data_IF_595299101135
#
_entry.id   IF_595299101135
#
_cell.length_a   1.000
_cell.length_b   1.000
_cell.length_c   1.000
_cell.angle_alpha   90.00
_cell.angle_beta   90.00
_cell.angle_gamma   90.00
#
_symmetry.space_group_name_H-M   'P 1'
#
loop_
_entity.id
_entity.type
_entity.pdbx_description
1 polymer ?
#
# COMPACT_ATOMS: atom_id res chain seq x y z
N UNK A 1 -19.98 42.48 -10.33
CA UNK A 1 -18.65 42.62 -9.61
C UNK A 1 -18.66 40.49 -9.43
N UNK A 2 -17.42 40.12 -9.32
CA UNK A 2 -17.32 38.70 -9.31
C UNK A 2 -17.12 38.42 -7.96
N UNK A 3 -17.54 38.12 -7.31
CA UNK A 3 -17.66 36.90 -5.76
C UNK A 3 -16.93 35.85 -5.85
N UNK A 4 -15.73 35.77 -6.41
CA UNK A 4 -15.07 34.86 -6.21
C UNK A 4 -14.18 34.99 -5.27
N UNK A 5 -14.64 34.95 -3.92
CA UNK A 5 -13.92 34.91 -2.60
C UNK A 5 -13.18 33.34 -2.26
N UNK A 6 -12.11 33.76 -1.06
CA UNK A 6 -11.22 32.36 -0.74
C UNK A 6 -12.01 31.60 -0.19
N UNK A 7 -13.39 31.31 -0.23
CA UNK A 7 -14.24 30.16 0.16
C UNK A 7 -13.95 28.60 -0.97
N UNK A 8 -13.15 29.10 -2.63
CA UNK A 8 -13.26 28.10 -3.14
C UNK A 8 -12.06 27.18 -2.87
N UNK A 9 -11.28 26.84 -2.06
CA UNK A 9 -10.69 25.78 -1.66
C UNK A 9 -10.55 25.48 -0.45
N UNK A 10 -11.69 25.81 -0.01
CA UNK A 10 -11.81 25.07 1.04
C UNK A 10 -12.50 23.25 0.69
N UNK A 11 -11.89 22.07 1.62
CA UNK A 11 -12.04 20.95 1.62
C UNK A 11 -13.18 20.43 2.80
N UNK A 12 -13.81 19.42 2.57
CA UNK A 12 -15.03 18.36 3.44
C UNK A 12 -14.04 17.98 4.69
N UNK A 13 -12.83 17.74 4.06
CA UNK A 13 -11.78 17.69 5.02
C UNK A 13 -11.20 18.67 5.91
N UNK A 14 -11.62 20.11 5.47
CA UNK A 14 -11.33 21.07 6.37
C UNK A 14 -12.61 20.87 7.71
N UNK A 15 -13.38 20.30 7.83
CA UNK A 15 -14.01 20.01 9.09
C UNK A 15 -13.21 19.16 9.90
N UNK A 16 -12.34 18.00 9.66
CA UNK A 16 -11.64 17.26 10.00
C UNK A 16 -10.20 18.39 10.73
N UNK A 17 -10.24 19.70 10.30
CA UNK A 17 -9.83 20.13 11.52
C UNK A 17 -9.83 20.17 13.11
N UNK A 18 -11.65 20.21 13.02
CA UNK A 18 -12.00 19.78 14.24
C UNK A 18 -11.32 18.76 15.13
N UNK A 19 -11.21 17.83 14.52
CA UNK A 19 -10.27 16.20 15.04
C UNK A 19 -8.90 16.67 15.74
N UNK A 20 -8.56 16.46 17.04
CA UNK A 20 -7.41 16.22 17.37
C UNK A 20 -6.29 15.92 16.42
N UNK A 21 -5.15 16.51 16.23
CA UNK A 21 -4.30 16.12 15.32
C UNK A 21 -3.54 14.70 15.53
N UNK A 22 -3.66 14.10 14.84
CA UNK A 22 -3.39 13.03 15.47
C UNK A 22 -1.61 12.49 14.50
N UNK A 23 -0.37 12.04 15.45
CA UNK A 23 0.81 12.11 14.84
C UNK A 23 0.91 11.06 13.41
N UNK A 24 2.16 11.92 12.92
CA UNK A 24 2.18 11.50 11.65
C UNK A 24 3.20 10.30 12.04
N UNK A 25 3.53 9.00 11.91
CA UNK A 25 3.98 8.07 12.11
C UNK A 25 5.23 7.99 11.85
N UNK A 26 6.30 7.33 12.36
CA UNK A 26 7.96 7.32 11.56
C UNK A 26 7.78 6.27 10.29
N UNK A 27 8.68 6.21 9.38
CA UNK A 27 8.92 5.30 8.56
C UNK A 27 9.27 3.89 9.03
N UNK A 28 8.81 2.99 8.20
CA UNK A 28 9.53 1.52 8.68
C UNK A 28 10.92 0.86 8.65
N UNK A 29 11.32 0.44 9.10
CA UNK A 29 13.08 0.10 8.89
C UNK A 29 13.06 0.26 7.26
N UNK A 30 13.76 0.44 6.76
CA UNK A 30 14.32 0.37 5.54
C UNK A 30 14.93 -0.84 5.02
N UNK A 31 14.26 -0.70 3.89
CA UNK A 31 15.12 -2.22 3.29
C UNK A 31 14.67 -3.75 3.77
N UNK A 32 13.66 -3.58 4.79
CA UNK A 32 12.75 -4.65 5.01
C UNK A 32 11.94 -5.42 4.29
N UNK A 33 11.57 -4.62 3.45
CA UNK A 33 10.43 -4.23 2.81
C UNK A 33 10.41 -4.39 1.14
N UNK A 34 11.80 -4.56 0.66
CA UNK A 34 12.41 -3.95 -0.74
C UNK A 34 12.37 -5.29 -1.09
N UNK A 35 11.72 -5.87 -2.11
CA UNK A 35 12.19 -6.85 -3.33
C UNK A 35 13.18 -7.01 -3.36
N UNK A 36 13.91 -7.93 -3.71
CA UNK A 36 15.34 -7.86 -4.08
C UNK A 36 14.83 -8.77 -5.58
N UNK A 37 13.80 -9.11 -5.82
CA UNK A 37 13.71 -10.36 -6.93
C UNK A 37 13.82 -11.62 -6.47
N UNK A 38 14.65 -11.92 -5.38
CA UNK A 38 14.73 -12.94 -4.38
C UNK A 38 13.49 -13.77 -4.37
N UNK A 39 13.95 -15.56 -4.11
CA UNK A 39 12.90 -16.53 -3.49
C UNK A 39 12.85 -16.11 -1.96
N UNK A 40 14.00 -16.02 -1.27
CA UNK A 40 14.37 -15.93 -0.08
C UNK A 40 13.80 -14.93 0.51
N UNK A 41 13.50 -13.30 -0.09
CA UNK A 41 12.61 -12.61 0.81
C UNK A 41 11.19 -12.83 0.53
N UNK A 42 10.82 -13.42 -0.33
CA UNK A 42 9.28 -13.78 -0.50
C UNK A 42 8.72 -14.85 0.36
N UNK A 43 9.99 -15.81 0.31
CA UNK A 43 9.73 -16.65 2.05
C UNK A 43 9.82 -15.55 3.28
N UNK A 44 10.60 -14.87 3.63
CA UNK A 44 10.56 -14.32 4.38
C UNK A 44 9.08 -13.31 4.33
N UNK A 45 8.66 -12.72 3.43
CA UNK A 45 7.27 -12.18 3.73
C UNK A 45 6.04 -12.96 4.05
N UNK A 46 6.12 -14.54 3.39
CA UNK A 46 5.38 -15.21 3.77
C UNK A 46 5.07 -15.66 5.13
N UNK A 47 6.51 -15.76 5.97
CA UNK A 47 6.52 -16.11 7.62
C UNK A 47 5.70 -14.80 8.55
N UNK A 48 6.17 -13.72 8.13
CA UNK A 48 5.69 -12.29 8.49
C UNK A 48 4.38 -12.05 8.11
N UNK A 49 3.58 -12.78 7.19
CA UNK A 49 2.01 -12.31 6.63
C UNK A 49 1.61 -13.61 8.17
N UNK A 50 2.15 -14.24 8.13
CA UNK A 50 1.94 -15.24 9.25
C UNK A 50 1.43 -17.32 8.82
N UNK A 51 2.27 -17.10 7.64
CA UNK A 51 1.60 -18.75 7.16
C UNK A 51 2.79 -19.82 7.99
N UNK A 52 2.32 -20.90 8.53
CA UNK A 52 2.53 -21.78 8.80
C UNK A 52 4.17 -22.48 8.29
N UNK A 53 5.09 -23.03 9.10
CA UNK A 53 6.59 -23.35 8.56
C UNK A 53 6.07 -24.32 7.19
N UNK A 54 5.23 -25.56 7.22
CA UNK A 54 5.22 -26.16 6.48
C UNK A 54 4.85 -25.37 4.90
N UNK A 55 3.65 -24.44 5.38
CA UNK A 55 3.12 -23.85 3.61
C UNK A 55 4.62 -22.78 2.87
N UNK A 56 5.08 -22.57 4.38
CA UNK A 56 6.30 -21.63 3.26
C UNK A 56 7.36 -22.47 2.85
N UNK A 57 7.67 -23.65 3.61
CA UNK A 57 8.74 -24.92 3.08
C UNK A 57 7.70 -25.15 1.22
N UNK A 58 6.28 -25.63 1.43
CA UNK A 58 5.52 -25.96 0.35
C UNK A 58 5.69 -24.81 -1.18
N UNK A 59 5.36 -24.17 -0.41
CA UNK A 59 5.98 -22.24 -1.54
C UNK A 59 7.10 -22.51 -1.99
N UNK A 60 8.10 -22.61 -1.07
CA UNK A 60 9.24 -22.27 -1.74
C UNK A 60 10.09 -23.57 -2.98
N UNK A 61 9.14 -24.95 -2.70
CA UNK A 61 9.09 -26.06 -3.84
C UNK A 61 8.62 -25.12 -4.82
N UNK A 62 6.79 -25.18 -4.69
CA UNK A 62 6.24 -24.40 -5.88
C UNK A 62 7.30 -23.38 -6.65
N UNK A 63 7.56 -22.23 -6.24
CA UNK A 63 8.09 -21.12 -6.54
C UNK A 63 9.46 -21.89 -7.39
N UNK A 64 10.29 -23.20 -7.14
CA UNK A 64 11.32 -23.64 -7.43
C UNK A 64 11.26 -24.01 -9.07
N UNK A 65 9.75 -24.45 -8.86
CA UNK A 65 8.59 -24.89 -10.22
C UNK A 65 8.30 -24.39 -11.40
N UNK A 66 8.53 -22.99 -10.83
CA UNK A 66 7.67 -22.24 -11.65
C UNK A 66 8.78 -21.38 -13.10
N UNK A 67 8.52 -21.44 -14.21
CA UNK A 67 9.35 -20.47 -14.72
C UNK A 67 9.69 -19.07 -14.85
N UNK A 68 10.85 -18.19 -15.10
CA UNK A 68 11.02 -17.48 -14.54
C UNK A 68 10.37 -16.29 -14.72
N UNK A 69 9.58 -16.41 -15.62
CA UNK A 69 8.17 -14.95 -15.69
C UNK A 69 7.55 -14.91 -14.86
N UNK A 70 6.80 -15.89 -14.32
CA UNK A 70 5.41 -16.10 -13.46
C UNK A 70 5.83 -16.04 -12.51
N UNK A 71 7.39 -16.85 -11.76
CA UNK A 71 8.19 -16.70 -10.49
C UNK A 71 8.16 -15.08 -10.26
N UNK A 72 8.73 -14.53 -11.27
CA UNK A 72 9.03 -13.17 -10.88
C UNK A 72 7.62 -12.43 -10.96
N UNK A 73 6.61 -12.50 -11.44
CA UNK A 73 5.07 -12.00 -10.86
C UNK A 73 4.45 -12.55 -9.08
N UNK A 74 5.11 -13.65 -9.08
CA UNK A 74 4.65 -13.87 -7.61
C UNK A 74 6.06 -12.94 -6.83
N UNK A 75 6.88 -13.04 -6.97
CA UNK A 75 7.78 -12.60 -5.73
C UNK A 75 7.81 -10.56 -5.62
N UNK A 76 7.63 -10.28 -7.13
CA UNK A 76 7.24 -8.82 -6.93
C UNK A 76 5.73 -8.60 -8.03
N UNK A 77 4.52 -9.08 -7.48
CA UNK A 77 3.55 -8.58 -8.03
C UNK A 77 3.14 -6.93 -8.41
N UNK A 78 3.88 -6.41 -7.98
CA UNK A 78 3.97 -4.54 -8.35
C UNK A 78 4.78 -4.06 -9.43
N UNK A 79 5.82 -5.25 -9.76
CA UNK A 79 7.20 -4.93 -10.67
C UNK A 79 7.72 -3.87 -10.52
N UNK A 80 8.19 -4.07 -9.82
CA UNK A 80 9.01 -2.69 -8.99
C UNK A 80 10.21 -3.21 -9.83
N UNK A 81 11.08 -4.48 -9.42
CA UNK A 81 12.51 -4.94 -9.76
C UNK A 81 11.95 -5.02 -11.34
N UNK A 82 10.92 -4.37 -12.35
CA UNK A 82 11.14 -4.57 -13.71
C UNK A 82 12.49 -4.03 -13.94
N UNK A 83 12.94 -4.49 -15.43
CA UNK A 83 14.42 -4.12 -15.95
C UNK A 83 14.44 -2.51 -16.36
N UNK A 84 15.23 -2.21 -16.28
CA UNK A 84 15.36 -0.57 -16.59
C UNK A 84 14.61 -0.09 -17.69
N UNK A 85 15.01 -0.77 -19.24
CA UNK A 85 13.98 -0.47 -20.59
C UNK A 85 12.75 -0.42 -20.05
N UNK A 86 12.14 -1.06 -18.60
CA UNK A 86 10.54 -1.08 -18.94
C UNK A 86 10.42 0.60 -18.08
N UNK A 87 11.34 1.06 -17.58
CA UNK A 87 11.04 2.23 -16.86
C UNK A 87 10.44 3.78 -17.75
N UNK A 88 11.26 3.38 -18.85
CA UNK A 88 10.96 4.92 -19.72
C UNK A 88 9.75 5.12 -19.86
N UNK A 89 8.98 4.20 -19.83
CA UNK A 89 7.33 4.35 -20.15
C UNK A 89 7.26 4.69 -18.90
N UNK A 90 6.46 6.17 -18.96
CA UNK A 90 6.16 7.03 -17.90
C UNK A 90 4.44 6.58 -17.18
N UNK A 91 3.73 5.32 -18.06
CA UNK A 91 2.75 4.61 -17.99
C UNK A 91 3.02 3.32 -18.49
N UNK A 92 2.71 2.19 -17.52
CA UNK A 92 3.11 0.71 -18.06
C UNK A 92 1.40 0.07 -17.34
N UNK A 93 0.74 -0.67 -18.11
CA UNK A 93 -0.04 -2.08 -17.60
C UNK A 93 0.51 -2.54 -16.01
N UNK A 94 -0.27 -3.19 -15.51
CA UNK A 94 -0.23 -3.94 -14.82
C UNK A 94 -1.06 -5.33 -14.58
N UNK A 95 -0.26 -6.33 -14.61
CA UNK A 95 -0.74 -7.90 -14.95
C UNK A 95 -0.78 -8.60 -13.58
N UNK A 96 -2.10 -9.27 -13.81
CA UNK A 96 -1.97 -10.35 -12.85
C UNK A 96 -2.02 -12.11 -14.01
N UNK A 97 -1.16 -12.80 -13.72
CA UNK A 97 -1.59 -13.91 -14.42
C UNK A 97 -1.44 -13.90 -16.29
N UNK A 98 -1.56 -12.66 -16.41
CA UNK A 98 -1.42 -12.32 -18.14
C UNK A 98 -2.69 -11.42 -18.02
N UNK A 99 -3.24 -11.26 -17.27
CA UNK A 99 -4.88 -10.20 -17.06
C UNK A 99 -4.15 -8.87 -16.74
N UNK A 100 -5.05 -7.65 -17.19
CA UNK A 100 -4.91 -6.48 -16.88
C UNK A 100 -5.43 -6.81 -14.89
N UNK A 101 -4.36 -6.18 -14.21
CA UNK A 101 -5.36 -6.03 -12.74
C UNK A 101 -5.67 -4.63 -12.47
N UNK A 102 -7.19 -5.00 -13.46
CA UNK A 102 -7.87 -3.69 -13.21
C UNK A 102 -8.97 -3.52 -12.21
N UNK A 103 -9.47 -2.44 -11.36
CA UNK A 103 -10.97 -2.31 -10.60
C UNK A 103 -12.44 -3.33 -11.58
N UNK A 104 -12.49 -4.17 -10.58
CA UNK A 104 -13.81 -4.55 -11.61
C UNK A 104 -15.14 -3.42 -11.45
N UNK A 105 -15.45 -2.72 -10.82
CA UNK A 105 -16.16 -1.40 -11.28
C UNK A 105 -15.94 -0.17 -10.49
N UNK A 106 -17.03 0.96 -10.36
CA UNK A 106 -16.71 2.37 -10.42
C UNK A 106 -16.21 2.23 -8.31
N UNK A 107 -16.59 1.25 -8.02
CA UNK A 107 -16.90 1.48 -6.30
C UNK A 107 -15.39 0.48 -5.95
N UNK A 108 -14.74 -0.50 -6.69
CA UNK A 108 -14.42 -1.35 -6.01
C UNK A 108 -12.42 -0.87 -5.78
N UNK A 109 -12.27 0.20 -6.73
CA UNK A 109 -10.66 0.87 -6.73
C UNK A 109 -10.16 0.66 -5.09
N UNK A 110 -10.79 0.79 -4.13
CA UNK A 110 -9.86 0.75 -2.60
C UNK A 110 -9.80 -0.72 -2.51
N UNK A 111 -10.68 -1.52 -2.95
CA UNK A 111 -10.44 -3.13 -2.81
C UNK A 111 -9.66 -3.86 -3.65
N UNK A 112 -9.24 -3.25 -4.82
CA UNK A 112 -8.09 -3.40 -6.14
C UNK A 112 -7.07 -3.17 -5.21
N UNK A 113 -7.02 -1.51 -5.01
CA UNK A 113 -5.47 -1.41 -4.20
C UNK A 113 -5.28 -2.36 -2.67
N UNK A 114 -5.79 -2.18 -2.04
CA UNK A 114 -6.07 -3.45 -0.96
C UNK A 114 -5.96 -4.77 -1.25
N UNK A 115 -6.18 -5.12 -2.37
CA UNK A 115 -5.71 -6.75 -2.77
C UNK A 115 -4.37 -6.52 -3.10
N UNK A 116 -4.12 -5.82 -3.69
CA UNK A 116 -2.64 -5.22 -4.48
C UNK A 116 -1.44 -5.12 -3.36
N UNK A 117 -2.01 -4.39 -2.44
CA UNK A 117 -0.99 -4.59 -1.33
C UNK A 117 -1.33 -5.58 -0.47
N UNK A 118 -1.80 -6.73 -0.58
CA UNK A 118 -1.99 -7.58 0.31
C UNK A 118 -1.21 -8.49 -0.13
N UNK A 119 -0.97 -8.75 -1.82
CA UNK A 119 -0.23 -9.51 -2.70
C UNK A 119 0.93 -8.89 -2.79
N UNK A 120 1.49 -7.96 -2.60
CA UNK A 120 2.72 -7.48 -2.41
C UNK A 120 3.34 -7.62 -1.00
N UNK A 121 2.65 -8.10 0.21
CA UNK A 121 3.08 -8.48 1.72
C UNK A 121 2.87 -10.13 1.62
N UNK A 122 2.60 -10.61 0.49
CA UNK A 122 1.68 -12.24 0.99
C UNK A 122 2.24 -12.87 -0.69
N UNK A 123 3.27 -13.88 -0.74
CA UNK A 123 3.37 -14.50 -1.94
C UNK A 123 2.08 -15.37 -2.06
N UNK A 124 2.40 -16.42 -1.03
CA UNK A 124 0.79 -17.16 -1.28
C UNK A 124 -0.04 -16.60 -1.78
N UNK A 125 -0.52 -15.47 -1.76
CA UNK A 125 -2.00 -14.60 -2.40
C UNK A 125 -1.41 -14.13 -3.79
N UNK A 126 -0.44 -13.70 -3.86
CA UNK A 126 0.24 -13.34 -5.28
C UNK A 126 0.88 -14.46 -5.90
N UNK A 127 0.60 -16.32 -5.72
CA UNK A 127 1.37 -17.60 -6.42
C UNK A 127 -0.74 -17.57 -7.10
N UNK A 128 -1.77 -17.42 -6.11
CA UNK A 128 -3.07 -17.69 -6.24
C UNK A 128 -3.48 -16.21 -7.76
N UNK A 129 -3.07 -15.46 -7.03
CA UNK A 129 -3.56 -14.27 -8.21
C UNK A 129 -2.64 -14.51 -9.84
N UNK A 130 -1.47 -14.99 -9.50
CA UNK A 130 -0.71 -15.18 -10.58
C UNK A 130 -1.24 -15.96 -11.90
N UNK A 131 -1.25 -17.81 -10.88
CA UNK A 131 -1.67 -18.69 -11.64
C UNK A 131 -2.78 -19.78 -11.29
N UNK A 132 -3.21 -19.41 -10.23
CA UNK A 132 -4.39 -19.83 -9.38
C UNK A 132 -3.78 -21.10 -8.64
N UNK A 133 -2.76 -21.71 -8.16
CA UNK A 133 -2.02 -22.49 -7.66
C UNK A 133 -2.19 -22.08 -5.91
N UNK A 134 -2.20 -23.16 -5.36
CA UNK A 134 -1.58 -22.73 -3.95
C UNK A 134 -0.66 -23.68 -3.76
N UNK A 135 0.24 -23.03 -2.17
CA UNK A 135 1.54 -23.89 -2.15
C UNK A 135 1.35 -25.29 -1.85
N UNK A 136 2.34 -26.19 -2.43
CA UNK A 136 2.37 -27.78 -2.94
C UNK A 136 1.50 -28.14 -4.20
N UNK A 137 0.69 -27.66 -4.57
CA UNK A 137 0.59 -27.93 -6.28
C UNK A 137 1.22 -28.01 -7.20
N UNK A 138 1.00 -28.87 -7.86
CA UNK A 138 1.80 -29.73 -8.90
C UNK A 138 1.41 -28.52 -10.29
N UNK A 139 2.32 -27.63 -10.55
CA UNK A 139 2.12 -27.38 -11.77
C UNK A 139 2.25 -27.48 -13.30
N UNK A 140 2.61 -28.69 -13.24
CA UNK A 140 2.17 -30.04 -14.62
C UNK A 140 1.58 -29.79 -15.40
N UNK A 141 2.08 -30.35 -16.53
CA UNK A 141 1.42 -29.74 -17.99
C UNK A 141 -0.26 -29.66 -18.57
N UNK A 142 -0.99 -30.48 -17.28
CA UNK A 142 -2.23 -30.01 -17.57
C UNK A 142 -3.64 -29.73 -16.49
N UNK A 143 -3.21 -28.17 -16.45
CA UNK A 143 -3.70 -27.88 -15.15
C UNK A 143 -5.22 -27.24 -15.84
N UNK A 144 -5.75 -27.61 -14.69
CA UNK A 144 -7.30 -27.05 -14.37
C UNK A 144 -7.79 -25.84 -15.09
N UNK A 145 -8.79 -25.76 -16.13
CA UNK A 145 -9.13 -24.37 -16.60
C UNK A 145 -9.23 -23.54 -15.38
N UNK A 146 -8.35 -22.89 -14.24
CA UNK A 146 -8.43 -21.90 -13.69
C UNK A 146 -8.89 -20.62 -14.50
N UNK A 147 -10.15 -19.84 -13.66
CA UNK A 147 -10.43 -18.92 -14.20
C UNK A 147 -9.00 -18.23 -13.93
N UNK A 148 -9.15 -16.92 -15.53
CA UNK A 148 -8.27 -15.94 -15.53
C UNK A 148 -7.82 -15.16 -14.39
N UNK A 149 -6.19 -14.42 -14.55
CA UNK A 149 -6.06 -13.71 -13.45
C UNK A 149 -6.71 -12.46 -12.96
N UNK A 150 -7.39 -11.95 -13.61
CA UNK A 150 -9.13 -11.06 -13.96
C UNK A 150 -9.88 -11.78 -13.16
N UNK A 151 -10.22 -12.85 -13.23
CA UNK A 151 -11.65 -13.36 -12.59
C UNK A 151 -11.37 -13.36 -10.60
N UNK A 152 -9.74 -14.41 -10.30
CA UNK A 152 -9.87 -14.36 -9.05
C UNK A 152 -8.94 -12.92 -8.78
N UNK A 153 -8.56 -11.87 -9.01
CA UNK A 153 -8.67 -10.36 -8.76
C UNK A 153 -9.73 -10.05 -8.42
N UNK A 154 -10.50 -10.52 -9.86
CA UNK A 154 -12.27 -9.59 -8.73
C UNK A 154 -13.01 -10.59 -8.13
N UNK A 155 -12.67 -11.91 -7.18
CA UNK A 155 -12.96 -12.50 -6.35
C UNK A 155 -12.35 -11.57 -5.50
N UNK A 156 -11.18 -11.23 -5.31
CA UNK A 156 -10.12 -10.92 -4.49
C UNK A 156 -11.10 -9.49 -3.79
N UNK A 157 -11.51 -8.56 -4.90
CA UNK A 157 -11.75 -7.20 -4.74
C UNK A 157 -13.13 -7.14 -4.14
N UNK A 158 -14.33 -8.55 -4.55
CA UNK A 158 -15.40 -8.55 -3.81
C UNK A 158 -15.11 -9.04 -2.52
N UNK A 159 -14.07 -10.20 -1.88
CA UNK A 159 -14.19 -10.14 -0.66
C UNK A 159 -13.20 -9.43 0.30
N UNK A 160 -12.57 -8.53 -0.04
CA UNK A 160 -11.79 -6.87 -0.21
C UNK A 160 -13.44 -5.70 0.69
N UNK A 161 -13.74 -6.23 -0.45
CA UNK A 161 -15.26 -4.79 -0.36
C UNK A 161 -15.90 -5.10 0.69
N UNK A 162 -16.01 -6.41 1.11
CA UNK A 162 -17.15 -6.87 2.25
C UNK A 162 -16.54 -6.89 3.62
N UNK A 163 -15.26 -6.71 3.50
CA UNK A 163 -14.05 -7.19 5.07
C UNK A 163 -14.54 -5.61 5.43
N UNK A 164 -14.16 -4.25 4.26
CA UNK A 164 -13.44 -3.05 4.66
C UNK A 164 -14.77 -2.17 5.15
N UNK A 165 -15.96 -3.03 4.16
CA UNK A 165 -17.33 -2.03 4.75
C UNK A 165 -18.38 -2.92 5.71
N UNK A 166 -18.51 -4.21 6.19
CA UNK A 166 -18.66 -5.17 7.00
C UNK A 166 -19.40 -3.97 8.81
N UNK A 167 -18.22 -3.30 9.36
CA UNK A 167 -18.65 -2.81 10.62
C UNK A 167 -17.48 -1.45 10.14
N UNK A 168 -18.24 -0.51 9.37
CA UNK A 168 -17.11 0.72 9.16
C UNK A 168 -17.89 1.86 9.98
N UNK A 169 -19.29 1.63 10.97
CA UNK A 169 -19.96 2.62 11.28
C UNK A 169 -20.39 2.41 12.35
N UNK A 170 -19.61 1.67 13.46
CA UNK A 170 -19.77 1.03 14.44
C UNK A 170 -19.90 -0.54 14.01
N UNK A 171 -21.21 -1.14 14.76
CA UNK A 171 -21.68 -2.26 14.26
C UNK A 171 -22.63 -2.24 12.61
N UNK A 172 -22.91 -0.91 12.44
CA UNK A 172 -23.32 -1.04 11.12
C UNK A 172 -22.36 -0.70 9.82
N UNK A 173 -23.03 -1.16 8.24
CA UNK A 173 -21.92 -1.44 7.41
C UNK A 173 -21.87 -0.05 6.36
N UNK A 174 -21.08 0.44 5.95
CA UNK A 174 -20.62 1.73 5.12
C UNK A 174 -21.20 1.35 3.65
N UNK A 175 -21.97 1.99 2.90
CA UNK A 175 -22.83 2.22 2.34
C UNK A 175 -22.50 1.56 0.60
N UNK A 176 -22.35 0.62 -0.13
CA UNK A 176 -21.23 -0.15 -0.68
C UNK A 176 -21.62 1.19 -1.88
N UNK A 177 -23.02 1.72 -2.29
CA UNK A 177 -21.85 2.71 -3.15
C UNK A 177 -21.28 4.36 -3.13
N UNK A 178 -20.64 4.24 -1.94
CA UNK A 178 -19.38 4.96 -1.36
C UNK A 178 -18.16 4.23 -1.64
N UNK A 179 -18.01 3.15 -1.82
CA UNK A 179 -16.96 2.26 -2.04
C UNK A 179 -16.34 1.84 -0.36
N UNK A 180 -14.96 2.65 -0.32
CA UNK A 180 -14.48 1.91 0.64
C UNK A 180 -13.54 3.22 1.33
N UNK A 181 -14.56 2.77 2.77
CA UNK A 181 -14.13 4.20 3.89
C UNK A 181 -12.72 4.14 3.94
N UNK A 182 -11.78 5.17 4.27
CA UNK A 182 -10.41 5.49 5.38
C UNK A 182 -9.84 4.26 6.14
N UNK A 183 -10.94 4.58 7.36
CA UNK A 183 -10.58 4.01 8.73
C UNK A 183 -11.05 2.20 8.65
N UNK A 184 -12.07 1.79 7.56
CA UNK A 184 -11.87 0.25 6.97
C UNK A 184 -11.04 -0.20 6.20
N UNK A 185 -10.50 0.64 5.02
CA UNK A 185 -9.10 0.00 4.63
C UNK A 185 -8.26 0.08 5.46
N UNK A 186 -7.77 1.13 6.44
CA UNK A 186 -6.59 1.01 7.56
C UNK A 186 -6.69 -0.23 8.15
N UNK A 187 -7.91 -0.65 8.87
CA UNK A 187 -8.47 -1.96 9.84
C UNK A 187 -8.07 -3.51 9.05
N UNK A 188 -8.09 -2.91 7.04
CA UNK A 188 -8.57 -4.15 6.77
C UNK A 188 -6.80 -4.54 5.67
N UNK A 189 -5.99 -3.38 5.88
CA UNK A 189 -5.10 -3.25 5.12
C UNK A 189 -4.02 -4.42 5.50
N UNK A 190 -3.40 -5.09 4.76
CA UNK A 190 -2.19 -6.14 4.43
C UNK A 190 -0.93 -6.32 4.24
N UNK A 191 -0.10 -5.98 4.45
CA UNK A 191 1.40 -6.46 4.05
C UNK A 191 2.29 -6.69 4.96
N UNK A 192 2.72 -7.78 4.91
CA UNK A 192 3.28 -8.74 5.68
C UNK A 192 3.00 -8.55 7.31
N UNK A 193 3.96 -8.36 8.30
CA UNK A 193 3.30 -7.82 9.51
C UNK A 193 3.51 -6.40 9.79
N UNK A 194 2.93 -5.30 8.66
CA UNK A 194 2.56 -4.29 9.11
C UNK A 194 1.06 -4.03 9.01
N UNK A 195 1.48 -2.97 9.84
CA UNK A 195 -0.27 -1.94 10.28
C UNK A 195 -0.09 -0.52 9.76
N UNK A 196 -1.27 -0.73 9.50
CA UNK A 196 -1.91 0.59 9.00
C UNK A 196 -2.77 1.50 9.85
N UNK A 197 -2.42 2.92 9.42
CA UNK A 197 -3.67 3.64 9.79
C UNK A 197 -3.86 4.87 9.06
N UNK A 198 -4.71 5.41 9.08
CA UNK A 198 -5.25 6.67 8.23
C UNK A 198 -4.95 7.91 9.06
N UNK A 199 -4.57 8.83 7.92
CA UNK A 199 -4.36 10.27 8.04
C UNK A 199 -5.01 11.09 7.32
N UNK A 200 -5.20 12.10 7.44
CA UNK A 200 -6.32 13.08 6.35
C UNK A 200 -5.03 14.15 5.98
N UNK A 201 -5.02 13.81 4.80
CA UNK A 201 -3.70 15.20 3.83
C UNK A 201 -4.54 16.65 3.67
N UNK A 202 -4.55 17.22 4.74
CA UNK A 202 -5.49 18.80 4.68
C UNK A 202 -4.55 19.81 5.02
N UNK A 203 -3.75 21.14 4.52
CA UNK A 203 -4.07 22.10 4.93
C UNK A 203 -2.19 22.22 5.23
N UNK A 204 -1.74 22.85 6.36
CA UNK A 204 -0.16 22.77 6.71
C UNK A 204 0.40 21.56 6.64
N UNK A 205 -0.31 20.37 6.87
CA UNK A 205 0.24 19.18 7.15
C UNK A 205 0.33 18.27 5.60
N UNK A 206 -0.57 18.57 4.80
CA UNK A 206 -0.08 17.64 3.58
C UNK A 206 1.33 17.49 2.79
N UNK A 207 2.37 18.44 2.91
CA UNK A 207 3.33 17.76 3.16
C UNK A 207 4.28 16.56 3.95
N UNK A 208 3.54 16.90 5.24
CA UNK A 208 4.37 15.92 6.07
C UNK A 208 3.50 14.49 5.85
N UNK A 209 2.30 14.54 5.50
CA UNK A 209 1.91 13.12 5.21
C UNK A 209 2.22 12.57 4.05
N UNK A 210 2.15 13.40 3.06
CA UNK A 210 2.80 12.57 2.09
C UNK A 210 4.59 12.08 1.54
N UNK A 211 5.11 13.10 2.83
CA UNK A 211 6.50 12.89 2.86
C UNK A 211 6.99 11.31 3.55
N UNK A 212 6.03 11.33 4.52
CA UNK A 212 5.48 10.25 5.30
C UNK A 212 5.45 9.20 4.07
N UNK A 213 5.19 9.06 3.04
CA UNK A 213 4.21 8.31 2.59
C UNK A 213 5.28 8.03 1.06
N UNK A 214 5.98 8.66 0.75
CA UNK A 214 6.83 8.27 0.26
C UNK A 214 8.01 7.68 0.84
N UNK A 215 8.45 7.94 1.87
CA UNK A 215 8.89 7.51 2.57
C UNK A 215 9.48 5.88 3.15
N UNK A 216 7.71 5.80 3.38
CA UNK A 216 7.29 4.59 3.63
C UNK A 216 7.56 3.34 2.19
N UNK A 217 7.17 3.87 1.42
CA UNK A 217 7.56 3.51 -0.18
C UNK A 217 8.91 3.26 -0.40
N UNK A 218 9.60 4.29 -0.37
CA UNK A 218 11.14 3.60 -0.39
C UNK A 218 11.99 2.80 0.14
N UNK A 219 10.80 2.45 1.55
CA UNK A 219 11.33 1.40 2.21
C UNK A 219 10.58 -0.04 1.72
N UNK A 220 9.90 -0.05 0.71
CA UNK A 220 9.36 -1.04 0.34
C UNK A 220 8.05 -1.39 0.78
N UNK A 221 7.23 -0.23 1.15
CA UNK A 221 6.03 -0.73 1.82
C UNK A 221 5.25 0.34 1.21
N UNK A 222 3.72 -0.21 0.59
CA UNK A 222 3.75 0.22 -0.62
C UNK A 222 2.37 1.28 0.49
N UNK A 223 1.89 2.45 0.23
CA UNK A 223 0.88 3.02 0.66
C UNK A 223 -0.22 3.55 -0.20
N UNK A 224 -1.84 3.17 0.58
CA UNK A 224 -2.76 3.54 -0.03
C UNK A 224 -2.69 4.92 0.10
N UNK A 225 -3.77 5.57 -1.05
CA UNK A 225 -3.74 7.29 -1.35
C UNK A 225 -4.74 6.72 -1.71
N UNK A 226 -5.86 7.72 -0.83
CA UNK A 226 -7.23 8.18 -1.12
C UNK A 226 -7.20 9.78 -1.76
N UNK A 227 -8.02 9.53 -3.08
CA UNK A 227 -7.80 10.96 -3.48
C UNK A 227 -9.54 11.89 -4.25
N UNK A 228 -10.04 12.86 -4.31
CA UNK A 228 -11.08 13.14 -4.26
C UNK A 228 -10.74 15.11 -5.07
N UNK A 229 -12.14 15.64 -4.83
CA UNK A 229 -12.05 16.86 -5.53
C UNK A 229 -12.03 17.73 -4.23
N UNK A 230 -12.26 19.05 -4.95
CA UNK A 230 -12.64 20.78 -3.81
C UNK A 230 -14.35 20.50 -3.59
N UNK A 231 -14.48 21.34 -2.94
CA UNK A 231 -15.87 21.80 -2.08
C UNK A 231 -16.45 22.72 -3.62
N UNK A 232 -15.34 23.32 -4.68
CA UNK A 232 -15.68 24.40 -5.69
C UNK A 232 -16.77 23.22 -6.49
N UNK A 233 -16.32 21.98 -6.46
CA UNK A 233 -16.98 21.04 -7.75
C UNK A 233 -18.17 19.95 -7.18
N UNK A 234 -18.60 20.87 -5.64
CA UNK A 234 -19.48 20.11 -5.07
C UNK A 234 -19.66 19.16 -3.92
N UNK A 235 -20.53 19.69 -2.96
CA UNK A 235 -20.12 18.35 -1.61
C UNK A 235 -20.16 17.21 -1.93
N UNK A 236 -20.68 16.52 -2.67
CA UNK A 236 -20.45 14.85 -2.88
C UNK A 236 -19.30 14.59 -3.46
N UNK A 237 -18.51 15.59 -3.55
CA UNK A 237 -17.10 15.44 -4.51
C UNK A 237 -15.71 15.68 -3.36
N UNK A 238 -16.22 16.23 -2.25
CA UNK A 238 -15.27 16.34 -1.56
C UNK A 238 -15.07 15.25 -0.08
N UNK A 239 -15.82 14.09 -0.44
CA UNK A 239 -15.51 13.02 0.61
C UNK A 239 -14.57 12.26 -0.54
N UNK A 240 -13.64 11.16 -0.14
CA UNK A 240 -12.53 10.78 -0.61
C UNK A 240 -13.52 9.87 -2.00
N UNK A 241 -13.36 9.99 -3.31
CA UNK A 241 -13.86 9.24 -4.32
C UNK A 241 -13.10 8.37 -5.14
N UNK A 242 -11.57 7.88 -4.79
CA UNK A 242 -11.17 7.12 -6.11
C UNK A 242 -10.17 7.02 -4.69
N UNK A 243 -9.10 5.25 -4.80
CA UNK A 243 -8.07 4.72 -3.93
C UNK A 243 -6.80 4.77 -4.96
N UNK A 244 -6.05 5.15 -5.06
CA UNK A 244 -4.39 4.51 -5.40
C UNK A 244 -3.95 4.03 -5.02
N UNK A 245 -2.59 3.58 -5.09
CA UNK A 245 -1.20 2.34 -4.50
C UNK A 245 0.02 3.26 -4.97
N UNK A 246 0.34 3.99 -3.84
CA UNK A 246 1.78 4.23 -4.03
C UNK A 246 3.04 3.63 -3.83
N UNK A 247 3.28 2.38 -4.95
CA UNK A 247 3.73 1.28 -5.13
C UNK A 247 5.14 1.10 -4.78
N UNK A 248 6.32 2.61 -5.18
CA UNK A 248 7.28 2.58 -4.86
C UNK A 248 7.73 4.04 -5.10
N UNK A 249 8.89 4.45 -4.10
CA UNK A 249 9.40 5.44 -4.29
C UNK A 249 11.19 5.63 -4.55
N UNK A 250 11.78 6.54 -5.13
CA UNK A 250 13.20 6.68 -4.93
C UNK A 250 13.42 7.82 -4.32
N UNK A 251 14.14 8.23 -3.65
CA UNK A 251 14.14 9.26 -3.08
C UNK A 251 15.24 9.96 -3.44
N UNK A 252 16.60 9.64 -4.18
CA UNK A 252 17.95 9.77 -4.93
C UNK A 252 17.44 9.94 -6.35
N UNK A 253 16.56 9.53 -7.10
CA UNK A 253 16.11 10.06 -8.29
C UNK A 253 14.38 10.74 -8.52
N UNK A 254 13.79 11.15 -7.31
CA UNK A 254 12.81 11.98 -7.44
C UNK A 254 11.69 11.11 -7.76
N UNK A 255 11.49 10.07 -8.28
CA UNK A 255 10.82 9.44 -8.39
C UNK A 255 9.71 8.57 -7.51
N UNK A 256 8.85 8.74 -8.11
CA UNK A 256 7.46 7.74 -7.58
C UNK A 256 6.96 6.99 -7.97
N UNK A 257 6.19 6.13 -7.88
CA UNK A 257 5.57 4.64 -9.15
C UNK A 257 3.82 4.75 -8.09
N UNK A 258 3.04 5.18 -9.02
CA UNK A 258 1.22 5.15 -8.22
C UNK A 258 0.74 4.23 -9.53
N UNK A 259 0.48 3.35 -8.66
CA UNK A 259 -0.77 2.60 -9.72
C UNK A 259 -2.56 2.56 -8.95
N UNK A 260 -2.98 2.95 -10.59
CA UNK A 260 -4.08 3.34 -10.47
C UNK A 260 -5.30 2.68 -11.11
N UNK A 261 -6.18 2.21 -10.23
CA UNK A 261 -6.73 0.67 -10.95
C UNK A 261 -7.95 0.84 -11.64
N UNK A 262 -8.42 2.10 -12.26
CA UNK A 262 -9.35 2.44 -12.92
C UNK A 262 -8.84 1.97 -14.83
N UNK A 263 -7.50 2.00 -14.34
CA UNK A 263 -6.83 1.83 -16.06
C UNK A 263 -5.65 0.71 -15.75
N UNK A 264 -5.94 0.17 -14.46
CA UNK A 264 -4.90 -1.37 -14.12
C UNK A 264 -3.68 -1.00 -14.92
N UNK A 265 -2.44 0.83 -14.83
CA UNK A 265 -1.62 0.90 -15.05
C UNK A 265 -0.71 1.28 -13.57
N UNK A 266 0.53 1.64 -14.18
CA UNK A 266 1.02 2.29 -12.78
C UNK A 266 1.71 3.41 -13.85
N UNK A 267 2.35 4.61 -13.34
CA UNK A 267 2.25 5.97 -13.60
C UNK A 267 3.94 5.87 -12.93
N UNK A 268 4.49 6.78 -13.85
CA UNK A 268 6.24 6.70 -12.99
C UNK A 268 6.21 8.86 -13.22
N UNK A 269 5.99 9.43 -12.04
CA UNK A 269 6.07 10.32 -11.37
C UNK A 269 7.16 11.38 -11.46
N UNK A 270 7.37 12.43 -10.69
CA UNK A 270 8.30 13.42 -10.08
C UNK A 270 7.21 13.33 -8.85
N UNK A 271 8.57 12.82 -7.54
CA UNK A 271 7.97 12.63 -6.39
C UNK A 271 7.55 13.81 -5.62
N UNK A 272 7.96 15.21 -6.23
CA UNK A 272 7.74 16.57 -5.80
C UNK A 272 6.36 17.17 -6.54
N UNK A 273 5.97 16.78 -7.69
CA UNK A 273 4.44 17.00 -8.16
C UNK A 273 3.67 16.21 -7.48
N UNK A 274 3.53 15.24 -6.91
CA UNK A 274 2.46 14.31 -6.08
C UNK A 274 1.20 14.94 -5.73
N UNK A 275 1.38 16.19 -5.73
CA UNK A 275 0.42 16.82 -4.86
C UNK A 275 -0.06 18.23 -5.55
N UNK A 276 0.50 18.34 -6.96
CA UNK A 276 0.25 19.16 -8.17
C UNK A 276 -1.18 18.38 -8.69
N UNK A 277 -1.86 17.39 -8.54
CA UNK A 277 -2.64 17.07 -9.54
C UNK A 277 -3.99 18.26 -10.34
N UNK A 278 -3.82 18.96 -9.25
CA UNK A 278 -4.80 20.34 -9.71
C UNK A 278 -4.36 20.85 -11.12
N UNK A 279 -2.84 21.02 -11.21
CA UNK A 279 -1.67 21.54 -12.09
C UNK A 279 -1.21 20.96 -13.03
N UNK A 280 -1.05 19.09 -12.96
CA UNK A 280 -0.45 18.43 -13.62
C UNK A 280 -1.54 17.52 -14.00
N UNK A 281 -2.07 17.36 -15.21
CA UNK A 281 -3.07 16.51 -16.50
C UNK A 281 -2.30 15.03 -15.69
N UNK A 282 -0.92 14.71 -16.01
CA UNK A 282 -0.02 13.17 -15.90
C UNK A 282 -0.23 13.01 -14.11
N UNK A 283 -0.09 13.64 -13.49
CA UNK A 283 -0.68 13.36 -11.85
C UNK A 283 -1.62 13.46 -11.46
N UNK A 284 -2.49 13.93 -12.06
CA UNK A 284 -4.40 13.76 -12.14
C UNK A 284 -5.11 12.57 -12.77
N UNK A 285 -4.24 12.20 -13.76
CA UNK A 285 -4.38 10.47 -14.46
C UNK A 285 -4.08 9.91 -13.59
N UNK A 286 -2.48 9.96 -12.96
CA UNK A 286 -2.77 8.62 -11.75
C UNK A 286 -2.69 8.84 -10.49
N UNK A 287 -3.79 9.85 -10.17
CA UNK A 287 -4.60 9.86 -9.10
C UNK A 287 -6.33 9.10 -9.31
N UNK A 288 -6.12 9.34 -10.59
CA UNK A 288 -7.88 8.29 -11.03
C UNK A 288 -8.30 9.58 -11.35
N UNK A 289 -7.96 10.88 -12.39
CA UNK A 289 -8.91 11.89 -12.58
C UNK A 289 -8.97 12.92 -11.65
N UNK A 290 -8.33 12.61 -10.07
CA UNK A 290 -8.79 13.43 -9.35
C UNK A 290 -7.39 14.57 -8.60
N UNK A 291 -7.74 16.00 -8.51
CA UNK A 291 -6.98 16.29 -8.19
C UNK A 291 -5.96 16.69 -7.30
N UNK A 292 -6.62 16.31 -6.01
CA UNK A 292 -5.98 15.76 -4.58
C UNK A 292 -5.93 14.44 -3.82
N UNK A 293 -4.84 14.23 -3.28
CA UNK A 293 -4.39 13.69 -2.45
C UNK A 293 -5.35 13.92 -0.96
N UNK A 294 -6.14 13.32 -0.49
CA UNK A 294 -7.12 13.88 0.92
C UNK A 294 -7.23 13.23 1.99
N UNK A 295 -6.32 11.57 1.71
CA UNK A 295 -5.90 10.81 3.10
C UNK A 295 -4.77 9.79 2.48
N UNK A 296 -3.82 8.95 3.31
CA UNK A 296 -2.91 8.09 3.06
C UNK A 296 -3.16 7.56 4.53
N UNK A 297 -2.40 6.15 3.70
CA UNK A 297 -2.62 4.84 4.98
C UNK A 297 -1.41 4.72 5.14
N UNK A 298 -0.47 4.98 6.21
CA UNK A 298 0.57 5.09 6.79
C UNK A 298 0.66 3.74 7.43
N UNK A 299 2.18 3.16 7.24
CA UNK A 299 2.66 2.51 8.52
C UNK A 299 2.66 2.60 9.64
N UNK A 300 2.47 2.22 10.56
CA UNK A 300 2.19 2.98 12.10
C UNK A 300 3.07 1.39 13.31
N UNK A 301 4.04 0.55 12.48
CA UNK A 301 4.62 -0.52 13.11
C UNK A 301 4.13 -1.88 12.74
N UNK A 302 4.30 -2.62 13.84
CA UNK A 302 4.00 -4.08 13.34
C UNK A 302 3.27 -5.05 14.43
N UNK A 303 2.59 -5.54 13.36
CA UNK A 303 1.32 -6.22 14.44
C UNK A 303 1.60 -7.63 15.00
N UNK A 304 1.19 -6.96 16.40
CA UNK A 304 1.89 -8.05 17.47
C UNK A 304 2.76 -7.53 18.23
N UNK A 305 3.40 -6.28 17.62
CA UNK A 305 4.81 -5.56 18.17
C UNK A 305 3.99 -4.48 18.94
N UNK A 306 4.26 -4.77 20.36
CA UNK A 306 4.30 -3.88 21.37
C UNK A 306 5.28 -2.94 21.62
N UNK A 307 5.53 -1.39 21.19
CA UNK A 307 6.60 -0.62 21.68
C UNK A 307 6.93 -1.22 23.32
N UNK A 308 8.36 -1.24 23.15
CA UNK A 308 8.80 -1.27 24.63
C UNK A 308 8.16 0.12 25.16
N UNK A 309 7.64 0.50 26.33
CA UNK A 309 7.11 1.03 27.12
C UNK A 309 8.19 1.80 27.41
N UNK A 310 7.87 3.39 27.48
CA UNK A 310 8.96 4.57 28.17
C UNK A 310 10.10 4.35 29.08
N UNK A 311 9.41 3.68 30.29
CA UNK A 311 10.35 2.94 30.83
C UNK A 311 11.01 1.55 31.00
N UNK A 312 11.24 1.13 29.84
CA UNK A 312 11.87 -0.47 29.52
C UNK A 312 13.12 0.56 28.70
N UNK A 313 12.65 1.52 27.83
CA UNK A 313 13.74 2.05 27.09
C UNK A 313 14.76 3.10 28.76
N UNK A 314 14.50 3.59 29.20
CA UNK A 314 15.44 4.18 30.30
C UNK A 314 15.60 3.20 31.17
N UNK A 315 15.05 1.77 30.97
CA UNK A 315 15.50 1.34 32.16
C UNK A 315 16.86 0.33 31.76
N UNK A 316 16.91 -0.24 30.30
CA UNK A 316 17.63 -0.74 29.08
C UNK A 316 19.05 0.14 28.72
N UNK A 317 18.89 1.72 28.88
CA UNK A 317 19.76 2.35 28.98
C UNK A 317 20.61 2.84 30.63
N UNK A 318 19.86 2.32 31.17
CA UNK A 318 20.78 2.49 33.01
C UNK A 318 21.75 1.16 32.70
N UNK A 319 20.69 0.04 32.63
CA UNK A 319 21.76 -1.23 32.50
C UNK A 319 22.82 -0.63 31.52
N UNK A 320 22.95 -0.39 30.41
CA UNK A 320 24.20 -0.05 29.61
C UNK A 320 25.39 0.65 30.08
N UNK A 321 25.10 1.52 30.74
CA UNK A 321 25.87 2.34 31.46
C UNK A 321 26.26 1.96 32.31
N UNK A 322 25.61 1.44 33.65
CA UNK A 322 26.37 0.51 34.68
C UNK A 322 27.04 -0.52 34.20
N UNK A 323 27.27 -1.22 32.97
CA UNK A 323 27.88 -2.10 31.79
C UNK A 323 29.28 -1.54 31.81
N UNK A 324 29.10 -0.08 31.55
CA UNK A 324 30.24 0.90 31.05
C UNK A 324 31.34 1.17 32.19
N UNK A 325 30.82 1.30 33.15
CA UNK A 325 31.32 1.73 34.58
C UNK A 325 32.12 0.55 35.06
N UNK A 326 30.91 -0.84 35.04
CA UNK A 326 31.96 -1.90 35.83
C UNK A 326 33.24 -2.69 35.18
N UNK A 327 33.42 -2.04 33.58
CA UNK A 327 34.76 -2.50 32.49
C UNK A 327 35.54 -1.46 33.11
N UNK A 328 35.34 -0.26 33.10
CA UNK A 328 36.67 0.50 33.98
C UNK A 328 37.20 0.70 35.18
N UNK A 329 36.68 -0.38 35.81
CA UNK A 329 37.96 0.13 37.23
C UNK A 329 38.67 -0.91 37.49
N UNK A 330 39.21 -1.85 36.29
CA UNK A 330 39.81 -3.01 36.43
C UNK A 330 41.34 -3.12 35.41
N UNK A 331 41.50 -1.75 35.70
CA UNK A 331 42.67 -1.47 34.96
C UNK A 331 43.31 0.30 35.87
N UNK A 332 43.80 -0.12 37.03
CA UNK A 332 44.79 1.04 37.78
C UNK A 332 45.65 -0.21 38.70
#
# INVERSE_FOLDING_TARGET
MNVRGPLGALRVTDLARLVPARAVPGPPPAALYRPDGGTEHALDLARRAGHPVSRVRALSTTLGALDPRTRRAVVDPLARAAPEASRDRRVRPLELGGDPARQTDATTCGSAVLGLLAAAGDPVLALWLATGLHPGDDPGPRGRSWSGGAARFEELQQAVKRRTNHAALGPLPWPASLGTPPWGAARAARHADVRYVERVVVGARDEQVVRAALAAAACGVPVPLFTGGDLALGIATAVPRHVVLLTDADARARRCRVYEPSSGTVHDLDAVHLLDGARSPAVRHALGGWPHVCWALLPAGRQGWRAPTRGARMEAAATSVERAESSGEETR
#
